data_IF_676580926877
#
_entry.id   IF_676580926877
#
_cell.length_a   1.000
_cell.length_b   1.000
_cell.length_c   1.000
_cell.angle_alpha   90.00
_cell.angle_beta   90.00
_cell.angle_gamma   90.00
#
_symmetry.space_group_name_H-M   'P 1'
#
loop_
_entity.id
_entity.type
_entity.pdbx_description
1 polymer ?
#
# COMPACT_ATOMS: atom_id res chain seq x y z
N UNK A 1 54.18 -9.85 72.91
CA UNK A 1 54.04 -8.70 71.94
C UNK A 1 54.49 -8.80 70.62
N UNK A 2 55.32 -8.50 69.96
CA UNK A 2 56.01 -8.86 68.59
C UNK A 2 55.09 -9.56 67.48
N UNK A 3 54.39 -10.33 68.07
CA UNK A 3 53.76 -11.25 66.61
C UNK A 3 52.59 -10.55 66.37
N UNK A 4 52.11 -9.83 67.80
CA UNK A 4 50.23 -9.25 67.63
C UNK A 4 50.69 -8.18 67.05
N UNK A 5 51.49 -7.14 67.06
CA UNK A 5 52.20 -5.85 66.15
C UNK A 5 52.29 -6.15 64.67
N UNK A 6 53.21 -7.40 64.11
CA UNK A 6 52.94 -8.07 63.07
C UNK A 6 51.60 -8.21 62.43
N UNK A 7 50.61 -8.93 63.63
CA UNK A 7 49.67 -8.90 62.45
C UNK A 7 48.92 -7.65 62.36
N UNK A 8 48.90 -7.10 63.55
CA UNK A 8 48.54 -5.67 63.30
C UNK A 8 48.61 -4.69 62.39
N UNK A 9 49.67 -4.99 61.57
CA UNK A 9 50.13 -3.92 60.74
C UNK A 9 50.01 -4.83 59.52
N UNK A 10 49.73 -5.74 59.64
CA UNK A 10 49.66 -6.91 57.88
C UNK A 10 47.51 -6.00 57.53
N UNK A 11 47.20 -7.00 58.59
CA UNK A 11 45.43 -6.31 59.01
C UNK A 11 45.89 -4.57 58.29
N UNK A 12 46.35 -3.80 58.84
CA UNK A 12 46.19 -2.44 58.61
C UNK A 12 46.38 -2.21 57.28
N UNK A 13 47.41 -2.99 56.42
CA UNK A 13 48.16 -2.50 55.46
C UNK A 13 46.92 -3.25 54.38
N UNK A 14 46.41 -4.76 54.30
CA UNK A 14 45.04 -4.96 53.96
C UNK A 14 44.06 -3.98 53.65
N UNK A 15 43.43 -3.61 54.70
CA UNK A 15 42.46 -2.57 54.64
C UNK A 15 42.87 -1.04 54.07
N UNK A 16 44.01 -1.08 54.00
CA UNK A 16 44.31 0.15 52.94
C UNK A 16 44.44 0.07 51.70
N UNK A 17 44.76 -1.13 51.65
CA UNK A 17 44.36 -1.75 49.78
C UNK A 17 43.22 -1.48 49.87
N UNK A 18 42.09 -2.38 50.21
CA UNK A 18 40.83 -2.82 49.87
C UNK A 18 40.10 -1.57 49.92
N UNK A 19 40.62 -0.59 50.77
CA UNK A 19 40.39 1.19 50.56
C UNK A 19 40.31 1.58 49.18
N UNK A 20 41.93 1.23 49.06
CA UNK A 20 42.59 2.04 47.61
C UNK A 20 41.61 1.54 46.47
N UNK A 21 41.25 0.07 46.50
CA UNK A 21 41.29 -0.23 45.44
C UNK A 21 39.15 0.13 45.38
N UNK A 22 38.65 0.04 46.26
CA UNK A 22 37.25 0.91 46.66
C UNK A 22 37.14 1.80 45.59
N UNK A 23 37.76 2.71 46.50
CA UNK A 23 37.72 4.56 45.69
C UNK A 23 38.38 4.41 44.11
N UNK A 24 39.79 3.47 43.10
CA UNK A 24 39.51 3.13 42.13
C UNK A 24 38.48 2.74 41.37
N UNK A 25 37.77 1.74 41.94
CA UNK A 25 36.87 1.25 41.70
C UNK A 25 35.58 2.52 41.35
N UNK A 26 35.54 3.35 42.37
CA UNK A 26 34.05 4.43 42.54
C UNK A 26 34.65 5.32 41.76
N UNK A 27 36.18 5.88 41.73
CA UNK A 27 36.85 6.71 40.51
C UNK A 27 36.22 6.34 39.18
N UNK A 28 36.43 4.88 38.85
CA UNK A 28 36.27 4.44 37.75
C UNK A 28 34.06 4.32 36.99
N UNK A 29 33.91 4.44 37.91
CA UNK A 29 32.36 4.31 37.84
C UNK A 29 31.85 5.88 37.96
N UNK A 30 32.47 6.83 38.24
CA UNK A 30 31.79 7.80 38.42
C UNK A 30 32.49 8.90 37.06
N UNK A 31 33.68 8.39 36.54
CA UNK A 31 34.40 9.03 35.11
C UNK A 31 33.60 8.21 34.05
N UNK A 32 32.75 6.68 34.45
CA UNK A 32 31.93 6.11 33.28
C UNK A 32 30.50 6.70 32.65
N UNK A 33 30.24 6.79 34.06
CA UNK A 33 28.42 7.25 34.59
C UNK A 33 28.17 5.97 34.79
N UNK A 34 28.70 4.49 34.68
CA UNK A 34 28.08 3.13 34.85
C UNK A 34 28.70 3.10 36.17
N UNK A 35 27.31 2.11 36.76
CA UNK A 35 27.45 1.35 38.14
C UNK A 35 28.24 0.22 37.68
N UNK A 36 28.30 -0.45 36.25
CA UNK A 36 28.00 -1.94 36.52
C UNK A 36 28.73 -1.67 34.80
N UNK A 37 30.30 -1.75 34.98
CA UNK A 37 31.50 -1.19 33.56
C UNK A 37 31.88 -2.84 33.14
N UNK A 38 32.02 -3.74 33.98
CA UNK A 38 32.45 -5.69 33.95
C UNK A 38 31.42 -6.45 34.10
N UNK A 39 30.80 -7.43 33.72
CA UNK A 39 29.97 -8.54 34.22
C UNK A 39 30.80 -9.10 35.81
N UNK A 40 31.76 -8.82 35.89
CA UNK A 40 32.42 -8.98 36.95
C UNK A 40 31.69 -8.56 37.96
N UNK A 41 31.40 -7.22 37.60
CA UNK A 41 30.77 -6.36 38.85
C UNK A 41 29.42 -6.49 39.60
N UNK A 42 28.54 -6.95 38.37
CA UNK A 42 27.46 -7.62 39.28
C UNK A 42 26.52 -8.27 37.62
N UNK A 43 27.06 -9.55 37.72
CA UNK A 43 26.75 -10.26 36.20
C UNK A 43 25.18 -10.75 36.35
N UNK A 44 24.36 -10.48 37.51
CA UNK A 44 22.87 -10.24 37.04
C UNK A 44 22.16 -9.02 36.80
N UNK A 45 22.94 -7.94 36.85
CA UNK A 45 22.58 -6.78 35.98
C UNK A 45 23.01 -6.65 34.61
N UNK A 46 24.56 -6.78 34.43
CA UNK A 46 25.20 -7.25 33.40
C UNK A 46 24.11 -8.11 32.64
N UNK A 47 23.12 -9.07 32.93
CA UNK A 47 22.84 -10.24 32.20
C UNK A 47 21.22 -9.62 32.15
N UNK A 48 20.88 -8.33 32.74
CA UNK A 48 19.53 -7.54 32.48
C UNK A 48 19.81 -6.81 31.49
N UNK A 49 21.39 -6.11 31.44
CA UNK A 49 21.32 -4.76 30.75
C UNK A 49 21.27 -5.29 28.63
N UNK A 50 21.98 -6.25 29.03
CA UNK A 50 22.21 -7.37 27.71
C UNK A 50 21.66 -7.76 27.00
N UNK A 51 20.24 -8.87 27.56
CA UNK A 51 18.89 -8.40 27.46
C UNK A 51 17.58 -7.31 26.49
N UNK A 52 18.34 -6.44 27.36
CA UNK A 52 17.37 -5.27 27.00
C UNK A 52 17.86 -4.10 25.85
N UNK A 53 19.66 -4.74 25.89
CA UNK A 53 20.36 -4.31 24.40
C UNK A 53 19.91 -5.24 23.19
N UNK A 54 19.80 -6.45 23.68
CA UNK A 54 19.07 -7.13 22.40
C UNK A 54 17.74 -7.05 22.42
N UNK A 55 17.02 -6.42 22.62
CA UNK A 55 15.97 -5.82 22.64
C UNK A 55 15.57 -4.32 21.69
N UNK A 56 16.37 -3.93 22.21
CA UNK A 56 16.79 -2.32 21.74
C UNK A 56 16.92 -2.26 19.82
N UNK A 57 17.83 -3.86 19.92
CA UNK A 57 18.46 -4.17 18.29
C UNK A 57 17.77 -4.63 17.60
N UNK A 58 16.52 -5.22 18.22
CA UNK A 58 15.63 -6.21 17.49
C UNK A 58 14.88 -5.02 17.15
N UNK A 59 14.13 -3.73 18.01
CA UNK A 59 13.19 -2.90 17.41
C UNK A 59 13.97 -1.82 16.75
N UNK A 60 15.40 -1.93 16.59
CA UNK A 60 15.73 -0.87 15.68
C UNK A 60 15.71 -1.88 14.12
N UNK A 61 15.31 -3.01 14.08
CA UNK A 61 15.66 -3.94 13.27
C UNK A 61 14.08 -3.32 12.40
N UNK A 62 13.39 -3.58 13.14
CA UNK A 62 11.75 -3.97 12.81
C UNK A 62 11.49 -1.96 12.40
N UNK A 63 11.88 -1.27 12.97
CA UNK A 63 12.13 0.53 12.73
C UNK A 63 12.54 0.70 11.54
N UNK A 64 13.33 0.01 11.02
CA UNK A 64 14.17 0.02 9.62
C UNK A 64 13.65 -0.41 8.13
N UNK A 65 12.79 -1.83 8.66
CA UNK A 65 11.60 -2.43 7.86
C UNK A 65 10.53 -1.77 7.60
N UNK A 66 10.04 -1.30 8.83
CA UNK A 66 8.53 -0.83 8.96
C UNK A 66 9.12 0.80 8.19
N UNK A 67 9.94 1.66 8.35
CA UNK A 67 10.32 2.81 7.32
C UNK A 67 10.63 2.43 5.93
N UNK A 68 11.09 0.95 5.68
CA UNK A 68 11.19 0.41 4.18
C UNK A 68 9.75 0.42 3.89
N UNK A 69 8.96 -0.05 4.44
CA UNK A 69 7.71 -0.74 3.73
C UNK A 69 6.73 1.18 3.62
N UNK A 70 6.73 2.01 4.77
CA UNK A 70 5.84 3.27 4.61
C UNK A 70 6.80 4.17 3.68
N UNK A 71 7.80 4.28 2.65
CA UNK A 71 8.55 4.65 2.13
C UNK A 71 7.44 3.99 0.44
N UNK A 72 7.43 2.91 0.21
CA UNK A 72 6.97 2.13 -1.14
C UNK A 72 5.06 2.97 -0.42
N UNK A 73 4.58 2.71 0.74
CA UNK A 73 3.35 2.80 0.33
C UNK A 73 2.87 4.59 0.55
N UNK A 74 3.86 5.10 0.74
CA UNK A 74 3.46 6.85 0.21
C UNK A 74 3.77 7.09 -1.12
N UNK A 75 4.56 6.13 -1.71
CA UNK A 75 5.01 6.23 -3.21
C UNK A 75 4.00 5.68 -4.00
N UNK A 76 3.57 4.32 -3.45
CA UNK A 76 1.92 3.87 -3.92
C UNK A 76 0.58 5.24 -4.08
N UNK A 77 0.88 5.47 -2.74
CA UNK A 77 -0.48 6.33 -2.36
C UNK A 77 -0.41 7.71 -3.36
N UNK A 78 0.87 8.49 -3.31
CA UNK A 78 1.04 9.55 -4.57
C UNK A 78 0.89 8.98 -5.75
N UNK A 79 1.66 7.95 -6.27
CA UNK A 79 1.19 7.66 -7.79
C UNK A 79 -0.37 7.17 -7.92
N UNK A 80 -0.89 6.86 -7.10
CA UNK A 80 -2.36 6.19 -6.89
C UNK A 80 -3.44 7.68 -7.32
N UNK A 81 -2.65 8.56 -6.58
CA UNK A 81 -3.33 10.09 -6.61
C UNK A 81 -3.47 10.41 -8.24
N UNK A 82 -1.96 10.59 -8.44
CA UNK A 82 -1.41 11.16 -10.22
C UNK A 82 -2.12 10.42 -11.51
N UNK A 83 -2.58 8.67 -10.93
CA UNK A 83 -3.28 8.00 -11.42
C UNK A 83 -5.19 8.87 -11.68
N UNK A 84 -5.43 8.75 -10.76
CA UNK A 84 -6.81 9.05 -10.42
C UNK A 84 -6.92 10.74 -10.96
N UNK A 85 -5.57 11.61 -11.22
CA UNK A 85 -5.75 13.07 -11.66
C UNK A 85 -5.93 12.63 -13.25
N UNK A 86 -5.21 11.84 -14.11
CA UNK A 86 -4.61 11.26 -15.27
C UNK A 86 -5.99 10.80 -15.50
N UNK A 87 -7.36 9.89 -14.81
CA UNK A 87 -8.28 9.52 -15.24
C UNK A 87 -9.37 10.33 -15.59
N UNK A 88 -9.04 11.46 -14.49
CA UNK A 88 -10.66 12.46 -14.49
C UNK A 88 -9.86 13.31 -16.40
N UNK A 89 -8.83 13.80 -16.43
CA UNK A 89 -8.52 14.10 -17.85
C UNK A 89 -8.32 13.15 -18.80
N UNK A 90 -8.59 12.22 -18.65
CA UNK A 90 -8.85 10.87 -19.71
C UNK A 90 -11.02 11.16 -19.88
N UNK A 91 -11.42 10.93 -18.79
CA UNK A 91 -13.04 11.39 -18.98
C UNK A 91 -13.34 12.66 -19.44
N UNK A 92 -12.96 13.90 -18.82
CA UNK A 92 -13.13 15.29 -19.95
C UNK A 92 -12.87 15.13 -20.86
N UNK A 93 -11.67 14.56 -21.75
CA UNK A 93 -10.96 14.43 -23.20
C UNK A 93 -12.36 13.78 -23.35
N UNK A 94 -12.80 11.98 -23.51
CA UNK A 94 -14.15 11.75 -23.49
C UNK A 94 -15.13 12.02 -23.71
N UNK A 95 -15.72 13.04 -22.66
CA UNK A 95 -16.77 13.79 -23.00
C UNK A 95 -16.68 14.75 -23.78
N UNK A 96 -15.52 15.30 -24.41
CA UNK A 96 -15.59 16.39 -25.58
C UNK A 96 -15.54 15.55 -26.29
N UNK A 97 -14.51 14.43 -26.70
CA UNK A 97 -15.00 13.67 -28.17
C UNK A 97 -16.41 13.02 -28.03
N UNK A 98 -17.17 12.69 -27.20
CA UNK A 98 -18.49 11.96 -27.52
C UNK A 98 -19.40 13.44 -28.27
N UNK A 99 -18.77 15.06 -28.29
CA UNK A 99 -19.37 15.89 -28.77
C UNK A 99 -20.20 15.82 -30.63
N UNK A 100 -21.30 15.61 -30.84
CA UNK A 100 -21.64 15.25 -32.16
C UNK A 100 -21.27 16.29 -33.24
N UNK A 101 -20.91 17.43 -32.26
CA UNK A 101 -20.80 19.14 -33.57
C UNK A 101 -19.03 18.68 -33.99
N UNK A 102 -18.41 17.76 -33.36
CA UNK A 102 -16.77 17.68 -33.71
C UNK A 102 -16.28 17.10 -34.62
N UNK A 103 -15.39 17.65 -35.54
CA UNK A 103 -15.05 17.30 -36.49
C UNK A 103 -13.87 15.67 -36.51
N UNK A 104 -14.02 14.80 -37.67
CA UNK A 104 -13.07 13.85 -37.40
C UNK A 104 -11.50 14.75 -36.83
N UNK A 105 -11.44 16.08 -37.64
CA UNK A 105 -10.18 16.30 -37.24
C UNK A 105 -9.84 17.08 -35.77
N UNK A 106 -11.13 17.28 -35.32
CA UNK A 106 -11.19 18.04 -33.54
C UNK A 106 -10.69 16.86 -32.71
N UNK A 107 -11.72 15.76 -33.32
CA UNK A 107 -11.00 14.59 -32.52
C UNK A 107 -10.04 13.65 -32.47
N UNK A 108 -9.22 13.92 -33.76
CA UNK A 108 -7.50 13.55 -33.60
C UNK A 108 -7.13 14.56 -32.87
N UNK A 109 -6.91 15.16 -31.94
CA UNK A 109 -6.44 16.09 -31.11
C UNK A 109 -7.02 15.27 -29.85
N UNK A 110 -8.03 15.19 -29.71
CA UNK A 110 -8.00 14.60 -28.73
C UNK A 110 -8.11 13.02 -28.34
N UNK A 111 -7.75 12.38 -29.65
CA UNK A 111 -7.26 11.15 -29.51
C UNK A 111 -5.82 11.42 -29.04
N UNK A 112 -4.86 11.87 -29.30
CA UNK A 112 -3.38 12.03 -29.06
C UNK A 112 -3.26 12.96 -27.92
N UNK A 113 -4.45 13.34 -27.14
CA UNK A 113 -4.34 13.61 -25.54
C UNK A 113 -4.69 12.54 -24.74
N UNK A 114 -5.56 11.33 -24.85
CA UNK A 114 -6.38 10.32 -24.76
C UNK A 114 -4.74 9.28 -24.96
N UNK A 115 -4.40 9.36 -26.08
CA UNK A 115 -2.87 8.25 -26.05
C UNK A 115 -1.32 9.09 -25.17
N UNK A 116 -1.20 10.52 -24.75
CA UNK A 116 -0.75 10.57 -23.70
C UNK A 116 -1.11 10.39 -22.67
N UNK A 117 -2.04 10.42 -21.78
CA UNK A 117 -2.70 9.93 -20.79
C UNK A 117 -2.50 8.57 -20.18
N UNK A 118 -2.95 7.47 -21.68
CA UNK A 118 -2.43 6.33 -21.61
C UNK A 118 -0.85 6.28 -21.34
N UNK A 119 0.01 5.78 -21.84
CA UNK A 119 1.25 6.71 -21.64
C UNK A 119 1.85 6.83 -20.11
N UNK A 120 1.44 8.19 -19.60
CA UNK A 120 1.66 8.44 -18.59
C UNK A 120 0.97 7.97 -17.37
N UNK A 121 -0.18 7.09 -17.58
CA UNK A 121 -0.70 5.88 -16.63
C UNK A 121 0.53 4.92 -16.62
N UNK A 122 0.99 4.48 -17.96
CA UNK A 122 1.75 3.08 -18.24
C UNK A 122 3.40 3.43 -16.89
N UNK A 123 3.23 4.52 -17.09
CA UNK A 123 4.93 5.35 -16.86
C UNK A 123 4.41 5.20 -15.11
N UNK A 124 3.36 5.85 -14.23
CA UNK A 124 2.64 5.48 -13.47
C UNK A 124 2.49 3.91 -13.02
N UNK A 125 1.81 3.01 -13.58
CA UNK A 125 2.18 1.49 -13.09
C UNK A 125 3.53 1.08 -13.24
N UNK A 126 4.39 1.74 -13.60
CA UNK A 126 6.10 1.06 -13.39
C UNK A 126 7.01 2.13 -12.82
N UNK A 127 5.87 3.19 -11.97
CA UNK A 127 6.67 3.85 -10.37
C UNK A 127 7.90 2.29 -9.60
N UNK A 128 9.25 3.51 -10.22
CA UNK A 128 10.21 2.50 -9.10
C UNK A 128 10.15 2.85 -7.43
N UNK A 129 10.41 1.97 -6.89
CA UNK A 129 10.39 1.93 -5.22
C UNK A 129 11.83 2.60 -5.11
N UNK A 130 12.65 3.07 -5.96
CA UNK A 130 13.88 3.30 -5.47
C UNK A 130 15.05 2.83 -5.17
N UNK A 131 14.84 1.57 -4.65
CA UNK A 131 15.78 0.74 -4.36
C UNK A 131 15.88 -0.44 -5.61
N UNK A 132 15.60 -0.48 -6.47
CA UNK A 132 15.71 -1.48 -8.13
C UNK A 132 14.55 -2.25 -7.87
N UNK A 133 13.07 -1.85 -7.01
CA UNK A 133 12.47 -2.63 -7.84
C UNK A 133 11.16 -1.42 -7.96
N UNK A 134 9.68 -2.39 -8.18
CA UNK A 134 9.08 -1.64 -8.54
C UNK A 134 7.47 -1.61 -7.69
N UNK A 135 7.16 -0.09 -6.96
CA UNK A 135 5.82 -0.25 -6.48
C UNK A 135 4.44 -1.51 -6.69
N UNK A 136 4.47 -1.23 -7.80
CA UNK A 136 2.71 -2.40 -8.50
C UNK A 136 3.78 -3.68 -8.75
N UNK A 137 4.68 -4.21 -8.55
CA UNK A 137 5.10 -5.01 -9.12
C UNK A 137 4.68 -6.29 -8.31
N UNK A 138 3.78 -6.58 -7.77
CA UNK A 138 3.16 -7.51 -7.12
C UNK A 138 4.30 -8.08 -5.97
N UNK A 139 4.60 -9.67 -6.45
CA UNK A 139 5.20 -9.93 -4.99
C UNK A 139 6.58 -9.90 -5.75
N UNK A 140 7.08 -8.51 -6.35
CA UNK A 140 8.50 -8.45 -6.50
C UNK A 140 8.84 -8.79 -7.61
N UNK A 141 9.78 -7.65 -8.44
CA UNK A 141 9.84 -7.32 -10.06
C UNK A 141 11.14 -6.45 -10.52
N UNK A 142 12.53 -6.74 -10.55
CA UNK A 142 13.32 -6.09 -10.85
C UNK A 142 13.45 -5.66 -12.28
N UNK A 143 12.13 -5.63 -13.12
CA UNK A 143 11.99 -5.30 -14.82
C UNK A 143 10.68 -4.61 -14.59
N UNK A 144 10.08 -3.72 -15.11
CA UNK A 144 8.92 -3.16 -15.68
C UNK A 144 8.08 -4.31 -15.30
N UNK A 145 6.57 -4.14 -14.44
CA UNK A 145 5.58 -5.10 -13.73
C UNK A 145 4.70 -4.67 -15.12
N UNK A 146 4.56 -3.94 -15.72
CA UNK A 146 3.83 -3.46 -17.36
C UNK A 146 4.08 -3.63 -18.09
N UNK A 147 4.02 -4.12 -19.59
CA UNK A 147 4.80 -4.16 -20.83
C UNK A 147 3.58 -4.09 -21.69
N UNK A 148 3.81 -2.98 -22.50
CA UNK A 148 2.98 -2.53 -23.79
C UNK A 148 3.34 -3.44 -25.27
N UNK A 149 2.80 -4.49 -24.94
CA UNK A 149 2.52 -5.18 -26.25
C UNK A 149 1.77 -5.21 -27.60
N UNK A 150 1.81 -5.67 -29.07
CA UNK A 150 0.60 -5.70 -29.89
C UNK A 150 -0.62 -6.34 -29.36
N UNK A 151 -0.44 -6.62 -28.48
CA UNK A 151 -2.05 -6.92 -27.94
C UNK A 151 -2.46 -6.13 -26.63
N UNK A 152 -1.74 -5.42 -26.88
CA UNK A 152 -1.81 -4.11 -25.48
C UNK A 152 -0.94 -3.87 -24.03
N UNK A 153 -1.59 -3.70 -22.97
CA UNK A 153 -0.60 -3.44 -22.20
C UNK A 153 -1.04 -4.80 -21.13
N UNK A 154 -0.30 -5.46 -20.93
CA UNK A 154 0.21 -7.12 -20.03
C UNK A 154 1.04 -6.76 -18.79
N UNK A 155 0.53 -7.61 -17.69
CA UNK A 155 1.49 -7.62 -16.28
C UNK A 155 2.58 -8.76 -16.44
N UNK A 156 3.56 -8.47 -16.55
CA UNK A 156 4.93 -9.49 -16.52
C UNK A 156 5.62 -9.78 -14.84
N UNK A 157 4.51 -9.88 -14.05
CA UNK A 157 4.87 -9.74 -12.60
C UNK A 157 4.06 -11.05 -11.89
N UNK A 158 4.38 -11.76 -10.72
CA UNK A 158 3.64 -12.26 -10.15
C UNK A 158 2.35 -12.05 -9.28
N UNK A 159 1.45 -11.88 -9.38
CA UNK A 159 0.42 -11.73 -8.72
C UNK A 159 0.72 -11.48 -7.12
N UNK A 160 0.21 -10.61 -6.20
CA UNK A 160 0.14 -10.34 -4.96
C UNK A 160 1.21 -9.72 -4.61
N UNK A 161 1.88 -10.09 -3.32
CA UNK A 161 2.70 -8.29 -2.47
C UNK A 161 3.69 -9.05 -1.83
N UNK A 162 4.80 -8.51 -1.52
CA UNK A 162 5.68 -9.06 -1.14
C UNK A 162 5.76 -8.08 0.08
N UNK A 163 6.44 -9.24 1.30
CA UNK A 163 6.12 -8.94 2.88
C UNK A 163 7.46 -8.98 3.55
N UNK A 164 7.78 -7.63 4.20
CA UNK A 164 9.02 -7.23 4.52
C UNK A 164 9.10 -8.02 6.46
N UNK A 165 7.59 -8.50 6.89
CA UNK A 165 7.40 -8.89 8.01
C UNK A 165 6.56 -9.68 7.89
N UNK A 166 6.48 -11.27 8.39
CA UNK A 166 4.91 -12.03 8.24
C UNK A 166 4.17 -11.95 9.46
N UNK A 167 4.94 -11.43 10.70
CA UNK A 167 3.97 -11.19 12.02
C UNK A 167 3.16 -9.86 11.98
N UNK A 168 4.29 -8.47 11.35
CA UNK A 168 3.51 -7.31 10.99
C UNK A 168 3.07 -7.01 9.67
N UNK A 169 2.60 -7.55 8.82
CA UNK A 169 2.32 -7.80 7.50
C UNK A 169 2.72 -6.34 7.14
N UNK A 170 4.17 -6.60 7.02
CA UNK A 170 4.49 -5.03 6.16
C UNK A 170 4.92 -4.64 4.66
N UNK A 171 4.14 -4.90 3.64
CA UNK A 171 4.19 -4.83 2.70
C UNK A 171 4.99 -3.78 1.75
N UNK A 172 6.03 -4.80 1.11
CA UNK A 172 6.85 -3.70 0.12
C UNK A 172 6.40 -3.40 -1.23
N UNK A 173 5.48 -4.15 -1.33
CA UNK A 173 5.21 -4.03 -2.91
C UNK A 173 3.32 -3.57 -2.60
N UNK A 174 2.54 -3.24 -4.07
CA UNK A 174 1.18 -3.29 -4.17
C UNK A 174 1.03 -4.77 -5.44
N UNK A 175 -0.21 -5.64 -5.46
CA UNK A 175 -0.69 -6.26 -6.28
C UNK A 175 -1.33 -5.07 -7.46
N UNK A 176 -0.12 -4.86 -8.47
CA UNK A 176 -0.56 -3.66 -9.58
C UNK A 176 -1.46 -4.70 -10.35
N UNK A 177 -1.52 -6.11 -10.42
CA UNK A 177 -2.54 -6.65 -11.23
C UNK A 177 -3.89 -6.26 -11.41
N UNK A 178 -4.15 -6.22 -9.62
CA UNK A 178 -5.48 -5.95 -9.01
C UNK A 178 -5.78 -4.58 -9.22
N UNK A 179 -4.95 -3.56 -9.21
CA UNK A 179 -5.13 -2.18 -9.04
C UNK A 179 -5.30 -1.97 -10.92
N UNK A 180 -4.80 -2.14 -12.02
CA UNK A 180 -4.53 -1.64 -12.88
C UNK A 180 -5.55 -2.72 -14.17
N UNK A 181 -5.45 -3.82 -13.80
CA UNK A 181 -6.24 -5.28 -14.68
C UNK A 181 -7.08 -5.74 -14.38
N UNK A 182 -7.54 -5.50 -13.13
CA UNK A 182 -9.06 -6.61 -12.77
C UNK A 182 -9.56 -5.57 -12.02
N UNK A 183 -10.11 -4.38 -12.51
CA UNK A 183 -11.32 -3.53 -12.11
C UNK A 183 -12.49 -4.40 -12.63
N UNK A 184 -13.64 -4.11 -12.06
CA UNK A 184 -15.10 -4.89 -12.38
C UNK A 184 -15.31 -4.12 -13.53
N UNK A 185 -15.89 -4.67 -14.60
CA UNK A 185 -16.46 -4.16 -15.85
C UNK A 185 -17.70 -3.29 -15.48
N UNK A 186 -18.22 -2.68 -16.58
CA UNK A 186 -19.32 -2.34 -16.72
C UNK A 186 -20.29 -1.60 -15.86
N UNK A 187 -20.99 -1.29 -15.16
CA UNK A 187 -22.03 -0.67 -14.60
C UNK A 187 -21.93 -1.57 -12.70
N UNK A 188 -20.81 -2.26 -13.43
CA UNK A 188 -20.80 -3.18 -11.65
C UNK A 188 -21.65 -4.57 -11.91
N UNK A 189 -23.02 -4.64 -12.36
CA UNK A 189 -23.52 -5.68 -12.29
C UNK A 189 -23.61 -6.25 -13.66
N UNK A 190 -23.45 -5.79 -14.88
CA UNK A 190 -23.64 -5.97 -15.92
C UNK A 190 -22.91 -4.82 -17.16
N UNK A 191 -22.39 -5.61 -18.00
CA UNK A 191 -21.94 -4.75 -19.48
C UNK A 191 -22.54 -4.48 -20.58
N UNK A 192 -23.01 -3.32 -21.26
CA UNK A 192 -23.57 -3.78 -22.54
C UNK A 192 -22.56 -3.17 -23.79
N UNK A 193 -22.70 -3.48 -25.06
CA UNK A 193 -21.99 -3.43 -25.98
C UNK A 193 -22.81 -3.42 -27.30
N UNK A 194 -22.31 -3.26 -28.15
CA UNK A 194 -22.90 -3.21 -29.69
C UNK A 194 -22.98 -4.94 -30.00
N UNK A 195 -23.51 -5.34 -30.49
CA UNK A 195 -23.98 -6.99 -30.99
C UNK A 195 -23.46 -6.97 -32.54
N UNK A 196 -23.92 -7.71 -33.15
CA UNK A 196 -23.56 -7.91 -34.32
C UNK A 196 -24.70 -7.67 -35.14
N UNK A 197 -24.97 -6.86 -36.70
CA UNK A 197 -26.10 -7.13 -37.16
C UNK A 197 -26.68 -8.55 -37.89
N UNK A 198 -27.87 -8.89 -37.43
CA UNK A 198 -27.75 -10.27 -37.86
C UNK A 198 -28.66 -10.48 -39.17
N UNK A 199 -28.44 -9.59 -40.02
CA UNK A 199 -28.45 -9.37 -41.66
C UNK A 199 -27.29 -9.78 -42.32
N UNK A 200 -26.59 -8.49 -41.65
CA UNK A 200 -25.06 -8.61 -42.45
C UNK A 200 -23.71 -9.10 -42.29
N UNK A 201 -24.15 -9.47 -40.49
CA UNK A 201 -23.01 -10.31 -39.64
C UNK A 201 -22.02 -9.53 -39.54
N UNK A 202 -22.55 -8.45 -39.79
CA UNK A 202 -20.99 -7.28 -39.60
C UNK A 202 -21.17 -6.00 -38.59
N UNK A 203 -21.21 -4.94 -38.13
CA UNK A 203 -20.99 -4.25 -36.93
C UNK A 203 -22.54 -3.52 -37.49
N UNK A 204 -23.28 -3.30 -36.54
CA UNK A 204 -24.64 -2.22 -36.40
C UNK A 204 -24.49 -1.09 -37.45
N UNK A 205 -25.04 -0.78 -38.49
CA UNK A 205 -25.83 -0.56 -39.67
C UNK A 205 -26.52 1.17 -39.36
N UNK A 206 -27.21 1.20 -37.96
CA UNK A 206 -27.85 2.42 -37.43
C UNK A 206 -26.72 3.21 -36.78
N UNK A 207 -27.55 4.20 -36.22
CA UNK A 207 -26.85 5.48 -35.56
C UNK A 207 -27.44 4.74 -34.00
N UNK A 208 -28.14 4.23 -33.47
CA UNK A 208 -28.20 3.25 -32.25
C UNK A 208 -26.71 3.04 -31.42
N UNK A 209 -27.14 3.78 -29.91
CA UNK A 209 -26.37 3.28 -28.66
C UNK A 209 -26.63 2.17 -27.46
N UNK A 210 -26.00 1.90 -27.07
CA UNK A 210 -26.69 1.18 -25.50
C UNK A 210 -26.15 2.06 -24.42
N UNK A 211 -27.08 2.16 -23.26
CA UNK A 211 -26.25 2.79 -22.11
C UNK A 211 -25.52 1.83 -21.32
N UNK A 212 -24.83 2.56 -20.68
CA UNK A 212 -24.63 1.48 -19.36
C UNK A 212 -25.28 0.61 -18.81
N UNK A 213 -26.32 0.98 -18.79
CA UNK A 213 -27.70 0.53 -17.93
C UNK A 213 -27.34 0.94 -16.46
N UNK A 214 -28.92 0.07 -15.75
CA UNK A 214 -29.43 0.87 -14.45
C UNK A 214 -29.96 -0.57 -13.86
N UNK A 215 -29.43 -0.95 -12.71
CA UNK A 215 -30.28 -1.88 -12.18
C UNK A 215 -31.66 -1.34 -10.96
N UNK A 216 -32.29 -1.47 -11.96
CA UNK A 216 -33.98 -1.24 -11.09
C UNK A 216 -34.72 -2.01 -10.14
N UNK A 217 -34.51 -2.81 -10.21
CA UNK A 217 -34.85 -3.97 -9.12
C UNK A 217 -33.94 -4.95 -8.62
N UNK A 218 -32.99 -4.86 -7.32
CA UNK A 218 -32.25 -5.45 -7.14
C UNK A 218 -32.45 -7.31 -6.72
N UNK A 219 -33.66 -7.40 -6.50
CA UNK A 219 -34.14 -8.76 -5.91
C UNK A 219 -34.10 -9.69 -6.98
N UNK A 220 -34.20 -9.30 -8.31
CA UNK A 220 -34.36 -10.03 -9.22
C UNK A 220 -33.21 -9.95 -10.23
N UNK A 221 -32.17 -9.46 -10.06
CA UNK A 221 -30.92 -9.58 -10.94
C UNK A 221 -30.45 -11.57 -11.01
N UNK A 222 -30.10 -11.14 -12.26
CA UNK A 222 -29.84 -12.69 -12.04
C UNK A 222 -27.88 -13.18 -12.56
N UNK A 223 -27.66 -12.07 -11.97
CA UNK A 223 -26.01 -12.14 -11.74
C UNK A 223 -25.68 -11.79 -10.00
N UNK A 224 -24.55 -12.23 -9.52
CA UNK A 224 -23.47 -13.31 -10.25
C UNK A 224 -24.47 -14.60 -10.42
N UNK A 225 -24.07 -15.39 -11.78
CA UNK A 225 -24.97 -16.56 -11.74
C UNK A 225 -23.46 -17.57 -12.57
N UNK A 226 -23.71 -19.06 -12.43
CA UNK A 226 -22.96 -19.84 -13.66
C UNK A 226 -23.90 -20.75 -14.14
N UNK A 227 -23.62 -21.00 -15.21
CA UNK A 227 -23.50 -19.94 -16.28
C UNK A 227 -24.34 -18.57 -16.11
N UNK A 228 -23.41 -17.62 -16.65
CA UNK A 228 -23.57 -16.57 -16.77
C UNK A 228 -24.64 -16.22 -17.49
N UNK A 229 -26.14 -16.10 -18.00
CA UNK A 229 -27.22 -16.00 -18.80
C UNK A 229 -26.77 -14.75 -19.56
N UNK A 230 -26.99 -14.31 -21.17
CA UNK A 230 -26.54 -13.32 -21.82
C UNK A 230 -28.06 -13.10 -22.26
N UNK A 231 -27.98 -11.57 -22.58
CA UNK A 231 -29.17 -10.81 -23.24
C UNK A 231 -28.70 -10.08 -24.42
N UNK A 232 -30.01 -9.84 -24.94
CA UNK A 232 -29.90 -8.90 -26.74
C UNK A 232 -30.98 -8.62 -26.76
N UNK A 233 -30.60 -7.53 -27.03
CA UNK A 233 -31.94 -6.62 -27.59
C UNK A 233 -31.74 -6.84 -29.26
N UNK A 234 -32.42 -7.32 -30.00
CA UNK A 234 -32.31 -7.42 -31.54
C UNK A 234 -33.53 -6.27 -32.46
N UNK A 235 -33.13 -5.33 -32.56
CA UNK A 235 -34.08 -4.38 -33.62
C UNK A 235 -34.50 -4.66 -34.77
N UNK A 236 -35.81 -4.64 -35.06
CA UNK A 236 -35.95 -5.11 -36.30
C UNK A 236 -36.79 -3.28 -37.19
N UNK A 237 -36.79 -2.82 -38.27
CA UNK A 237 -37.18 -1.71 -39.35
C UNK A 237 -38.20 -2.35 -40.48
N UNK A 238 -39.59 -1.86 -39.90
CA UNK A 238 -40.06 -2.07 -41.64
C UNK A 238 -41.03 -0.99 -41.62
N UNK A 239 -40.61 -0.19 -42.75
CA UNK A 239 -40.73 1.50 -43.16
C UNK A 239 -40.71 2.24 -42.08
N UNK A 240 -41.30 2.86 -41.59
CA UNK A 240 -40.68 4.24 -40.46
C UNK A 240 -41.46 3.82 -38.71
N UNK A 241 -41.35 2.05 -38.80
CA UNK A 241 -41.31 1.41 -37.49
C UNK A 241 -40.83 0.68 -36.87
N UNK A 242 -40.10 1.09 -35.88
CA UNK A 242 -39.05 0.35 -35.17
C UNK A 242 -39.54 -0.25 -34.37
N UNK A 243 -39.31 -2.02 -33.43
CA UNK A 243 -39.60 -2.33 -32.82
C UNK A 243 -38.30 -3.11 -32.26
N UNK A 244 -38.28 -4.14 -31.19
CA UNK A 244 -37.57 -5.08 -30.97
C UNK A 244 -37.99 -5.67 -29.98
N UNK A 245 -36.82 -6.68 -30.28
CA UNK A 245 -37.14 -8.34 -29.26
C UNK A 245 -36.31 -8.47 -28.40
N UNK A 246 -36.35 -8.68 -26.83
CA UNK A 246 -35.29 -8.97 -26.23
C UNK A 246 -35.70 -10.63 -25.86
N UNK A 247 -33.76 -11.24 -25.89
CA UNK A 247 -33.58 -12.55 -26.35
C UNK A 247 -32.97 -12.20 -24.70
N UNK A 248 -33.04 -13.84 -24.24
CA UNK A 248 -32.12 -14.47 -23.09
C UNK A 248 -31.60 -15.90 -24.05
N UNK A 249 -29.93 -16.11 -23.76
CA UNK A 249 -29.56 -16.88 -24.44
C UNK A 249 -29.79 -17.30 -25.70
N UNK A 250 -30.10 -16.50 -26.69
CA UNK A 250 -31.20 -16.46 -28.05
C UNK A 250 -32.41 -16.41 -27.91
N UNK A 251 -33.03 -16.92 -27.03
CA UNK A 251 -34.62 -17.35 -26.83
C UNK A 251 -35.36 -15.96 -26.34
N UNK A 252 -36.28 -15.68 -27.49
CA UNK A 252 -37.34 -14.31 -27.38
C UNK A 252 -37.82 -14.53 -25.71
N UNK A 253 -37.89 -13.41 -24.38
CA UNK A 253 -38.64 -13.16 -23.57
C UNK A 253 -39.28 -12.17 -23.60
N UNK A 254 -39.67 -11.36 -25.01
CA UNK A 254 -40.46 -10.46 -25.19
C UNK A 254 -40.36 -9.94 -26.40
N UNK A 255 -41.10 -9.63 -27.49
CA UNK A 255 -41.14 -9.89 -28.75
C UNK A 255 -42.06 -8.50 -29.32
N UNK A 256 -41.82 -7.72 -30.40
CA UNK A 256 -42.24 -6.76 -30.75
C UNK A 256 -42.84 -5.78 -30.23
N UNK A 257 -41.82 -5.61 -29.57
CA UNK A 257 -41.96 -3.94 -28.60
C UNK A 257 -41.42 -3.06 -29.12
N UNK A 258 -42.81 -1.73 -29.41
CA UNK A 258 -42.65 -0.38 -29.90
C UNK A 258 -41.23 0.67 -29.45
N UNK A 259 -40.16 0.91 -30.21
CA UNK A 259 -39.15 1.34 -29.85
C UNK A 259 -39.18 2.85 -29.82
N UNK A 260 -39.06 3.20 -29.18
CA UNK A 260 -38.70 4.91 -29.02
C UNK A 260 -36.73 5.50 -28.66
N UNK A 261 -36.46 6.09 -29.27
CA UNK A 261 -35.07 6.13 -28.74
C UNK A 261 -34.65 7.30 -27.03
N UNK A 262 -33.64 6.36 -26.53
CA UNK A 262 -34.04 7.00 -25.57
C UNK A 262 -34.61 6.92 -24.07
N UNK A 263 -35.46 5.85 -24.66
CA UNK A 263 -36.55 5.34 -23.60
C UNK A 263 -35.92 4.18 -22.81
N UNK A 264 -35.65 4.08 -21.47
CA UNK A 264 -35.72 2.68 -20.86
C UNK A 264 -36.56 1.62 -21.32
N UNK A 265 -35.76 0.69 -21.35
CA UNK A 265 -36.26 -0.51 -22.18
C UNK A 265 -35.95 -1.46 -20.92
N UNK A 266 -36.73 -2.16 -20.19
CA UNK A 266 -36.34 -2.86 -18.77
C UNK A 266 -36.25 -4.51 -19.35
N UNK A 267 -35.36 -5.36 -19.01
CA UNK A 267 -35.28 -6.38 -19.12
C UNK A 267 -36.54 -6.95 -18.52
N UNK A 268 -37.42 -8.80 -18.73
CA UNK A 268 -38.62 -8.74 -18.40
C UNK A 268 -38.00 -9.85 -17.12
N UNK A 269 -38.31 -8.89 -16.15
CA UNK A 269 -38.38 -10.23 -14.60
C UNK A 269 -36.65 -10.36 -14.22
N UNK A 270 -36.27 -9.34 -14.57
CA UNK A 270 -34.35 -9.40 -14.35
C UNK A 270 -33.87 -8.03 -13.53
N UNK A 271 -35.13 -7.19 -13.54
CA UNK A 271 -34.61 -6.08 -12.65
C UNK A 271 -33.50 -4.89 -13.34
N UNK A 272 -32.85 -5.43 -14.31
CA UNK A 272 -32.07 -4.63 -15.50
C UNK A 272 -32.85 -3.80 -16.50
N UNK A 273 -32.30 -2.39 -16.26
CA UNK A 273 -32.66 -1.61 -17.97
C UNK A 273 -31.61 -0.93 -18.37
N UNK A 274 -31.81 -0.80 -19.44
CA UNK A 274 -30.79 -0.07 -20.45
C UNK A 274 -31.66 1.00 -21.23
N UNK A 275 -30.90 1.59 -22.07
CA UNK A 275 -32.12 3.10 -23.31
C UNK A 275 -30.66 2.88 -23.78
N UNK A 276 -31.72 2.57 -25.58
CA UNK A 276 -31.28 2.85 -26.31
C UNK A 276 -31.53 3.79 -27.15
N UNK A 277 -30.32 4.67 -27.53
CA UNK A 277 -30.81 6.24 -28.34
C UNK A 277 -30.29 6.34 -29.78
N UNK A 278 -31.07 6.73 -30.55
CA UNK A 278 -30.33 6.82 -32.01
C UNK A 278 -31.80 6.30 -33.01
N UNK A 279 -30.98 5.98 -34.01
CA UNK A 279 -32.15 5.32 -34.88
C UNK A 279 -31.46 3.73 -35.17
N UNK A 280 -31.67 2.92 -34.76
CA UNK A 280 -30.97 1.64 -34.80
C UNK A 280 -31.84 1.04 -36.20
N UNK A 281 -30.87 0.35 -37.13
CA UNK A 281 -30.96 -0.13 -38.50
C UNK A 281 -31.60 -1.68 -38.64
N UNK A 282 -32.29 -1.73 -39.30
CA UNK A 282 -33.36 -3.69 -38.80
C UNK A 282 -32.01 -4.74 -39.02
N UNK A 283 -32.12 -5.18 -38.12
CA UNK A 283 -31.33 -6.39 -37.48
C UNK A 283 -29.98 -5.83 -37.18
N UNK A 284 -29.98 -4.76 -36.18
CA UNK A 284 -29.22 -4.33 -35.62
C UNK A 284 -29.14 -4.69 -33.90
N UNK A 285 -28.34 -5.26 -33.15
CA UNK A 285 -28.21 -6.17 -31.91
C UNK A 285 -27.73 -5.29 -30.84
N UNK A 286 -27.97 -5.41 -30.11
CA UNK A 286 -26.76 -4.54 -27.88
C UNK A 286 -27.03 -5.81 -27.54
N UNK A 287 -25.51 -6.40 -26.67
CA UNK A 287 -25.71 -7.03 -25.74
C UNK A 287 -25.55 -6.61 -24.36
N UNK A 288 -26.03 -7.43 -23.75
CA UNK A 288 -26.15 -7.56 -22.31
C UNK A 288 -25.78 -8.90 -21.63
N UNK A 289 -24.17 -8.59 -21.24
CA UNK A 289 -23.79 -9.70 -20.50
C UNK A 289 -23.27 -9.12 -18.64
N UNK A 290 -23.15 -10.42 -18.11
CA UNK A 290 -22.52 -10.30 -16.53
C UNK A 290 -21.45 -9.72 -16.47
N UNK A 291 -21.03 -8.56 -15.40
CA UNK A 291 -19.91 -7.45 -15.88
C UNK A 291 -18.77 -8.81 -14.56
N UNK A 292 -17.94 -8.97 -15.38
CA UNK A 292 -16.24 -9.15 -14.87
C UNK A 292 -15.37 -8.55 -14.53
N UNK A 293 -14.81 -9.67 -13.48
CA UNK A 293 -13.07 -8.82 -12.90
C UNK A 293 -11.96 -8.74 -13.62
N UNK A 294 -11.89 -8.36 -15.15
CA UNK A 294 -10.92 -8.57 -16.11
C UNK A 294 -10.62 -6.91 -16.95
N UNK A 295 -11.38 -5.69 -16.18
CA UNK A 295 -10.89 -4.82 -16.43
C UNK A 295 -9.49 -4.54 -16.83
N UNK A 296 -9.19 -4.15 -17.96
CA UNK A 296 -7.60 -3.75 -17.99
C UNK A 296 -7.58 -2.44 -18.46
N UNK A 297 -7.56 -1.23 -17.59
CA UNK A 297 -7.31 0.35 -17.74
C UNK A 297 -7.19 0.66 -19.11
N UNK A 298 -6.06 -0.17 -19.51
CA UNK A 298 -5.39 -0.07 -20.96
C UNK A 298 -5.94 -0.16 -21.88
N UNK A 299 -6.53 -1.60 -22.13
CA UNK A 299 -7.36 -2.04 -22.87
C UNK A 299 -8.27 -0.95 -23.39
N UNK A 300 -8.99 -0.45 -22.11
CA UNK A 300 -10.61 0.45 -22.16
C UNK A 300 -9.97 1.82 -22.89
N UNK A 301 -8.97 2.47 -22.84
CA UNK A 301 -8.44 3.57 -23.33
C UNK A 301 -7.53 3.21 -24.90
N UNK A 302 -7.21 2.54 -24.77
CA UNK A 302 -6.66 1.59 -26.37
C UNK A 302 -8.30 1.80 -27.30
N UNK A 303 -9.15 0.59 -26.71
CA UNK A 303 -10.05 0.40 -27.74
C UNK A 303 -11.22 2.12 -27.84
N UNK A 304 -11.21 2.68 -26.74
CA UNK A 304 -11.93 3.82 -27.06
C UNK A 304 -10.88 4.95 -27.86
N UNK A 305 -9.52 5.02 -27.89
CA UNK A 305 -9.01 5.53 -28.77
C UNK A 305 -8.96 4.87 -30.41
N UNK A 306 -8.80 3.61 -30.11
CA UNK A 306 -8.95 3.09 -31.87
C UNK A 306 -10.55 3.52 -32.30
N UNK A 307 -11.49 3.52 -31.89
CA UNK A 307 -13.05 4.36 -32.00
C UNK A 307 -12.68 5.43 -32.34
N UNK A 308 -11.84 5.72 -31.60
CA UNK A 308 -12.18 7.65 -32.07
C UNK A 308 -11.29 7.86 -33.18
N UNK A 309 -10.16 7.13 -33.47
CA UNK A 309 -9.57 7.21 -34.96
C UNK A 309 -10.02 6.51 -36.12
N UNK A 310 -10.76 5.78 -36.44
CA UNK A 310 -11.59 4.99 -37.04
C UNK A 310 -12.27 6.07 -37.91
N UNK A 311 -11.74 6.52 -39.58
CA UNK A 311 -13.39 7.47 -39.90
C UNK A 311 -14.14 7.21 -40.52
N UNK A 312 -14.67 7.96 -40.96
CA UNK A 312 -16.40 7.42 -40.97
C UNK A 312 -16.93 6.57 -40.56
N UNK A 313 -16.42 6.68 -39.23
CA UNK A 313 -17.61 5.83 -37.92
C UNK A 313 -19.04 7.30 -37.85
N UNK A 314 -20.04 5.93 -37.92
CA UNK A 314 -21.00 6.31 -37.76
C UNK A 314 -21.41 7.20 -36.42
N UNK A 315 -21.94 8.11 -36.52
CA UNK A 315 -22.26 8.90 -34.67
C UNK A 315 -22.44 8.07 -33.67
N UNK A 316 -23.49 6.87 -34.32
CA UNK A 316 -23.59 6.04 -32.96
C UNK A 316 -22.84 4.83 -32.10
N UNK A 317 -21.77 4.68 -32.91
CA UNK A 317 -20.83 3.93 -32.69
C UNK A 317 -19.64 4.90 -32.30
N UNK A 318 -19.66 6.35 -32.57
CA UNK A 318 -18.33 6.77 -31.85
C UNK A 318 -18.91 7.22 -30.53
N UNK A 319 -20.20 7.30 -29.80
CA UNK A 319 -20.83 7.87 -29.21
C UNK A 319 -21.39 6.39 -28.17
N UNK A 320 -21.16 5.30 -28.39
CA UNK A 320 -21.18 3.81 -27.83
C UNK A 320 -19.89 3.60 -27.29
N UNK A 321 -18.58 3.74 -27.75
CA UNK A 321 -17.27 3.70 -27.55
C UNK A 321 -16.95 4.94 -26.49
N UNK A 322 -17.30 5.97 -26.98
CA UNK A 322 -17.32 6.69 -25.74
C UNK A 322 -18.19 6.12 -24.29
N UNK A 323 -19.24 6.43 -24.48
CA UNK A 323 -20.13 6.10 -23.12
C UNK A 323 -19.29 4.53 -22.55
N UNK A 324 -18.74 3.77 -23.12
CA UNK A 324 -18.27 2.52 -23.17
C UNK A 324 -17.24 3.16 -22.08
N UNK A 325 -16.53 3.68 -22.99
CA UNK A 325 -14.98 4.01 -22.37
C UNK A 325 -15.01 5.11 -20.91
N UNK A 326 -15.95 5.77 -21.39
CA UNK A 326 -16.27 6.43 -19.87
C UNK A 326 -16.90 5.66 -18.83
N UNK A 327 -17.62 4.79 -18.75
CA UNK A 327 -18.14 3.66 -17.65
C UNK A 327 -16.80 3.18 -17.39
N UNK A 328 -15.74 2.38 -18.24
CA UNK A 328 -14.67 1.32 -17.98
C UNK A 328 -13.64 2.35 -17.29
N UNK A 329 -13.29 3.74 -17.35
CA UNK A 329 -12.41 4.88 -16.78
C UNK A 329 -13.41 4.72 -15.31
N UNK A 330 -14.92 5.11 -14.90
CA UNK A 330 -15.09 5.23 -13.91
C UNK A 330 -15.12 4.38 -12.62
N UNK A 331 -15.18 2.71 -13.58
CA UNK A 331 -14.98 1.41 -12.83
C UNK A 331 -13.23 1.46 -12.85
N UNK A 332 -12.48 1.73 -13.24
CA UNK A 332 -11.08 1.97 -13.01
C UNK A 332 -10.65 3.25 -12.08
N UNK A 333 -11.23 4.25 -12.12
CA UNK A 333 -11.37 5.10 -10.77
C UNK A 333 -11.54 4.49 -9.85
N UNK A 334 -12.52 3.37 -9.85
CA UNK A 334 -13.55 2.89 -8.53
C UNK A 334 -12.08 1.60 -7.85
N UNK A 335 -11.86 1.24 -9.03
CA UNK A 335 -10.72 0.57 -8.32
C UNK A 335 -9.19 1.06 -7.92
N UNK A 336 -8.97 2.54 -8.60
CA UNK A 336 -7.37 2.58 -7.94
C UNK A 336 -7.91 3.22 -6.35
N UNK A 337 -9.41 3.67 -6.19
CA UNK A 337 -9.47 4.38 -5.26
C UNK A 337 -10.09 3.37 -4.06
N UNK A 338 -10.28 1.88 -4.35
CA UNK A 338 -10.16 0.59 -3.61
C UNK A 338 -8.67 0.77 -2.88
N UNK A 339 -7.67 0.76 -4.26
CA UNK A 339 -6.36 0.72 -3.95
C UNK A 339 -5.68 1.30 -2.89
N UNK A 340 -5.99 2.67 -2.60
CA UNK A 340 -5.80 4.03 -2.27
C UNK A 340 -6.09 3.34 -0.36
N UNK A 341 -8.06 3.36 -0.97
CA UNK A 341 -7.76 2.84 0.64
C UNK A 341 -7.12 1.82 1.32
N UNK A 342 -6.75 0.76 0.64
CA UNK A 342 -6.12 -0.47 1.41
C UNK A 342 -4.73 0.16 1.87
N UNK A 343 -4.03 0.98 0.64
CA UNK A 343 -2.93 1.63 1.31
C UNK A 343 -2.94 2.37 1.79
N UNK A 344 -4.06 3.53 2.59
CA UNK A 344 -4.20 4.36 3.60
C UNK A 344 -4.14 3.24 4.98
N UNK A 345 -4.92 2.31 4.54
CA UNK A 345 -5.34 1.20 5.89
C UNK A 345 -3.81 0.45 6.23
N UNK A 346 -2.94 0.28 5.27
CA UNK A 346 -1.85 -0.03 5.80
C UNK A 346 -0.69 1.10 6.54
N UNK A 347 -0.85 2.34 5.74
CA UNK A 347 0.10 3.44 6.36
C UNK A 347 -0.47 3.62 7.81
N UNK A 348 -1.69 3.31 7.92
CA UNK A 348 -2.53 3.86 9.38
C UNK A 348 -1.93 2.97 10.34
N UNK A 349 -1.75 1.71 9.71
CA UNK A 349 -1.33 0.19 10.82
C UNK A 349 0.13 0.48 11.08
N UNK A 350 0.97 0.78 10.01
CA UNK A 350 2.39 1.39 10.26
C UNK A 350 2.40 2.41 11.59
N UNK A 351 1.45 3.29 11.21
CA UNK A 351 1.32 4.39 12.83
C UNK A 351 1.30 3.74 13.91
N UNK A 352 0.28 2.55 14.18
CA UNK A 352 0.46 2.01 15.25
C UNK A 352 1.28 1.11 15.48
N UNK A 353 1.87 0.43 14.49
CA UNK A 353 3.41 -0.19 14.70
C UNK A 353 4.90 0.34 15.04
N UNK A 354 4.51 1.78 14.41
CA UNK A 354 5.51 2.57 15.00
C UNK A 354 5.70 3.31 16.67
N UNK A 355 4.41 3.25 17.09
CA UNK A 355 4.58 3.86 18.27
C UNK A 355 4.74 2.85 19.61
N UNK A 356 4.26 1.60 18.80
CA UNK A 356 4.42 0.60 20.19
C UNK A 356 6.16 0.09 19.70
N UNK A 357 7.10 0.18 18.78
CA UNK A 357 8.26 -0.23 18.70
C UNK A 357 8.85 0.93 19.24
N UNK A 358 8.72 1.91 19.40
CA UNK A 358 8.92 3.42 20.01
C UNK A 358 8.68 3.05 21.30
N UNK A 359 7.93 2.57 21.95
CA UNK A 359 7.04 2.11 23.78
C UNK A 359 8.08 1.22 23.98
N UNK A 360 8.44 -0.38 23.18
CA UNK A 360 9.17 -1.06 23.35
C UNK A 360 10.28 -0.84 23.81
N UNK A 361 11.38 -0.12 22.83
CA UNK A 361 12.69 0.56 22.64
C UNK A 361 12.47 1.71 23.69
N UNK A 362 11.82 2.56 23.82
CA UNK A 362 12.04 3.39 25.38
C UNK A 362 11.86 2.67 26.64
N UNK A 363 10.96 1.63 27.17
CA UNK A 363 10.81 0.45 28.05
C UNK A 363 12.36 -0.25 28.05
N UNK A 364 12.93 -0.88 27.16
CA UNK A 364 14.33 -1.65 27.01
C UNK A 364 15.43 -0.37 27.69
N UNK A 365 15.40 0.57 26.36
CA UNK A 365 16.44 1.76 27.41
C UNK A 365 15.96 2.15 28.62
N UNK A 366 15.18 1.89 29.08
CA UNK A 366 14.74 2.20 30.84
C UNK A 366 15.46 1.03 31.63
N UNK A 367 14.99 0.02 31.35
CA UNK A 367 15.48 -1.25 31.71
C UNK A 367 17.49 -1.24 32.05
N UNK A 368 17.76 -1.17 30.83
CA UNK A 368 19.64 -0.90 30.48
C UNK A 368 19.65 -0.10 31.19
N UNK A 369 19.72 1.39 31.28
CA UNK A 369 19.93 2.24 32.13
C UNK A 369 19.52 2.10 33.71
N UNK A 370 18.22 1.33 34.43
CA UNK A 370 18.18 0.62 35.72
C UNK A 370 19.24 -0.43 35.89
N UNK A 371 19.90 -1.00 35.45
CA UNK A 371 20.54 -2.03 35.29
C UNK A 371 22.09 -1.62 35.51
N UNK A 372 22.03 -0.52 34.49
CA UNK A 372 23.79 -0.09 34.48
C UNK A 372 24.12 1.26 34.29
N UNK A 373 23.66 1.83 34.49
CA UNK A 373 23.54 3.67 35.12
C UNK A 373 23.85 3.52 36.88
N UNK A 374 24.62 4.66 36.92
CA UNK A 374 24.98 5.42 37.99
C UNK A 374 24.34 6.32 38.45
N UNK A 375 23.94 6.32 39.59
CA UNK A 375 23.05 7.97 40.45
C UNK A 375 24.54 8.38 40.87
N UNK A 376 24.96 9.52 39.87
CA UNK A 376 25.98 10.25 40.06
C UNK A 376 26.21 11.17 41.45
N UNK A 377 24.88 11.52 41.98
CA UNK A 377 24.53 12.13 43.27
C UNK A 377 24.70 11.25 44.88
N UNK A 378 23.93 9.93 44.64
CA UNK A 378 24.92 9.34 45.86
C UNK A 378 25.98 8.51 45.45
N UNK A 379 26.62 8.51 44.31
CA UNK A 379 28.16 8.10 43.84
C UNK A 379 29.13 8.80 44.48
N UNK A 380 28.92 10.33 43.84
CA UNK A 380 29.52 11.29 44.64
C UNK A 380 29.69 11.51 45.63
N UNK A 381 28.83 11.29 46.68
CA UNK A 381 28.84 11.78 47.85
C UNK A 381 29.32 10.19 48.48
N UNK A 382 29.19 8.97 48.22
CA UNK A 382 29.77 7.56 48.17
C UNK A 382 31.54 7.81 48.62
N UNK A 383 31.99 8.60 47.30
CA UNK A 383 33.10 8.86 46.43
C UNK A 383 33.73 9.73 48.07
N UNK A 384 32.90 10.76 47.81
CA UNK A 384 33.92 11.78 49.10
C UNK A 384 34.65 11.22 50.70
N UNK A 385 32.98 10.55 50.64
CA UNK A 385 33.37 9.05 52.11
C UNK A 385 34.40 8.51 51.95
N UNK A 386 34.27 7.74 50.72
CA UNK A 386 35.60 6.99 51.23
C UNK A 386 36.50 7.28 51.11
N UNK A 387 37.16 8.70 50.33
CA UNK A 387 38.14 9.21 49.94
C UNK A 387 38.87 10.33 51.50
N UNK A 388 37.58 10.47 52.27
CA UNK A 388 38.10 10.82 53.35
C UNK A 388 38.18 10.06 54.47
N UNK A 389 37.38 9.04 54.06
CA UNK A 389 37.92 7.49 55.87
C UNK A 389 39.31 6.76 55.12
N UNK A 390 39.39 6.93 53.32
CA UNK A 390 41.06 6.73 53.37
C UNK A 390 41.83 7.43 53.52
N UNK A 391 42.26 8.79 54.09
CA UNK A 391 42.94 9.40 54.58
C UNK A 391 42.97 9.89 55.91
N UNK A 392 41.76 9.57 56.89
CA UNK A 392 42.07 9.04 58.08
C UNK A 392 42.39 7.93 57.99
N UNK A 393 42.29 6.80 57.52
CA UNK A 393 43.08 5.78 57.63
C UNK A 393 44.66 5.98 57.71
N UNK A 394 45.16 6.43 56.69
CA UNK A 394 46.75 6.71 56.02
C UNK A 394 46.90 7.68 57.83
N UNK A 395 46.45 8.53 57.85
CA UNK A 395 46.90 9.33 59.53
C UNK A 395 46.61 8.11 60.51
N UNK A 396 46.06 7.91 60.91
CA UNK A 396 45.61 6.62 61.86
C UNK A 396 47.02 5.50 61.75
N UNK A 397 47.47 5.35 60.69
CA UNK A 397 48.48 4.33 60.19
C UNK A 397 49.62 4.99 60.45
N UNK A 398 49.87 6.04 59.97
CA UNK A 398 51.03 6.89 60.41
C UNK A 398 51.19 7.71 62.03
N UNK A 399 50.03 7.45 62.57
CA UNK A 399 50.18 7.97 64.28
C UNK A 399 50.31 6.46 64.94
N UNK A 400 50.09 4.82 64.48
CA UNK A 400 50.26 3.69 65.03
C UNK A 400 51.72 3.45 64.73
N UNK A 401 52.50 3.85 63.58
CA UNK A 401 53.47 3.85 63.22
C UNK A 401 54.63 4.70 64.37
N UNK A 402 54.61 5.43 64.34
CA UNK A 402 54.78 6.18 65.16
C UNK A 402 54.85 6.26 66.60
N UNK A 403 54.04 5.30 67.06
CA UNK A 403 53.52 4.72 68.42
C UNK A 403 54.70 3.77 68.98
N UNK A 404 54.75 2.51 67.58
CA UNK A 404 55.67 2.05 67.84
C UNK A 404 57.00 1.99 67.77
N UNK A 405 57.25 3.16 67.66
CA UNK A 405 58.73 3.60 66.87
C UNK A 405 59.77 3.97 68.50
N UNK A 406 58.47 5.29 68.98
CA UNK A 406 58.94 5.46 71.01
C UNK A 406 58.82 4.40 71.59
N UNK A 407 57.93 3.52 71.21
CA UNK A 407 58.19 2.46 72.21
C UNK A 407 59.38 1.25 71.95
N UNK A 408 59.71 1.58 71.04
CA UNK A 408 60.94 0.58 70.45
C UNK A 408 62.48 1.57 70.96
N UNK A 409 62.52 3.00 71.04
CA UNK A 409 63.70 3.83 71.51
C UNK A 409 63.47 3.72 73.19
N UNK A 410 62.35 3.87 73.59
CA UNK A 410 61.82 3.76 75.03
C UNK A 410 62.16 2.46 76.23
N UNK A 411 62.50 1.42 75.71
CA UNK A 411 62.63 0.48 76.13
C UNK A 411 63.84 -0.56 75.18
#
# INVERSE_FOLDING_TARGET
MRIATAYAFSQTINNLQDRQQNLATSQQQLTSGKRVNYASDDPTAAARAERALAQISRTEANQRTLDASRNVMNIAETSLGTATDLLQSARESMVAAGNGSYSDSDRQALVAKLKDIRNQLLTVANTSDGGGGYVFGGQGSSSPPFVDTTAGVVFQGQSGESLASQDDHLNLTVDGQQVWLRGKSGNGVFNTAQGTNAISNQANSGTGWISSGTVATPSQLPYPANPSPTYSLAFHVAGSTTTYDVLEDGNAIATGQPYTSGQQIAIPGKGMAVAVAGAPADGDSFNITGAQNNLNIFTSLDKTIAALQATNQKGGAVQQAVNTGMTEVDAAMSSIQGARAAVGEQLNRMDGIQTRNDSLKLAAQTEKSNAEDLDMVAAVSSFQNQQTGYQAALQSYASVQKLSLFQYING
#
